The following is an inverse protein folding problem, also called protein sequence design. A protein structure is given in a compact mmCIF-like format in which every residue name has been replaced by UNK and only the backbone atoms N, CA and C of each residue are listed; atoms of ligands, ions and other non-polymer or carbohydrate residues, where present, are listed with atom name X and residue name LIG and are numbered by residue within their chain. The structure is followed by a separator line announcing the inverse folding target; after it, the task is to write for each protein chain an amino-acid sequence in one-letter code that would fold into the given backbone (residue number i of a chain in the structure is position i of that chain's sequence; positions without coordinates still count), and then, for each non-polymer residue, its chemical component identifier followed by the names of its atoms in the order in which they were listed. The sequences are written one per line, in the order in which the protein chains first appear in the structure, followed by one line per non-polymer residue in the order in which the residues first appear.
data_IF_037559905175
#
_entry.id   IF_037559905175
#
_cell.length_a   1.000
_cell.length_b   1.000
_cell.length_c   1.000
_cell.angle_alpha   90.00
_cell.angle_beta   90.00
_cell.angle_gamma   90.00
#
_symmetry.space_group_name_H-M   'P 1'
#
loop_
_entity.id
_entity.type
_entity.pdbx_description
1 polymer ?
#
# COMPACT_ATOMS: atom_id res chain seq x y z
N UNK A 1 30.32 11.89 -4.33
CA UNK A 1 29.59 12.79 -5.05
C UNK A 1 27.80 12.25 -4.83
N UNK A 2 27.41 12.93 -4.20
CA UNK A 2 26.08 12.52 -3.54
C UNK A 2 24.91 12.81 -5.09
N UNK A 3 24.30 11.90 -5.52
CA UNK A 3 23.50 11.40 -6.81
C UNK A 3 22.34 11.37 -6.16
N UNK A 4 21.27 12.94 -6.17
CA UNK A 4 19.78 12.05 -6.56
C UNK A 4 19.76 11.60 -6.94
N UNK A 5 18.75 10.43 -6.71
CA UNK A 5 18.48 9.55 -7.16
C UNK A 5 17.09 9.94 -7.67
N UNK A 6 17.13 10.39 -9.00
CA UNK A 6 16.34 11.25 -9.99
C UNK A 6 15.31 10.40 -9.80
N UNK A 7 13.67 9.95 -9.00
CA UNK A 7 13.00 9.16 -9.27
C UNK A 7 12.03 9.83 -10.08
N UNK A 8 12.36 11.02 -11.02
CA UNK A 8 11.81 11.66 -12.61
C UNK A 8 12.56 10.70 -13.43
N UNK A 9 13.47 9.89 -13.14
CA UNK A 9 13.81 8.45 -14.15
C UNK A 9 12.52 8.26 -14.65
N UNK A 10 11.64 8.44 -14.92
CA UNK A 10 10.19 7.93 -16.11
C UNK A 10 9.55 8.77 -16.44
N UNK A 11 10.25 10.10 -16.65
CA UNK A 11 9.72 10.75 -17.59
C UNK A 11 10.65 11.79 -18.06
N UNK A 12 11.66 10.64 -19.33
CA UNK A 12 12.04 11.42 -20.59
C UNK A 12 11.13 12.96 -20.98
N UNK A 13 11.35 14.16 -20.56
CA UNK A 13 11.92 15.51 -21.52
C UNK A 13 12.39 15.86 -22.13
N UNK A 14 12.55 15.35 -23.19
CA UNK A 14 13.68 16.07 -24.13
C UNK A 14 13.70 17.18 -24.63
N UNK A 15 14.86 18.40 -24.64
CA UNK A 15 14.74 19.29 -24.87
C UNK A 15 14.25 19.49 -26.71
N UNK A 16 14.01 20.61 -26.77
CA UNK A 16 13.99 20.44 -28.33
C UNK A 16 14.94 20.32 -29.27
N UNK A 17 15.27 20.04 -30.61
CA UNK A 17 15.47 20.19 -31.51
C UNK A 17 15.07 19.23 -32.79
N UNK A 18 14.27 19.98 -33.76
CA UNK A 18 14.46 19.46 -35.21
C UNK A 18 14.79 17.67 -35.31
N UNK A 19 13.37 16.92 -35.68
CA UNK A 19 13.49 15.78 -36.32
C UNK A 19 12.41 14.23 -35.78
N UNK A 20 11.59 14.20 -36.63
CA UNK A 20 10.80 12.99 -36.33
C UNK A 20 11.36 12.15 -35.53
N UNK A 21 9.77 11.11 -34.90
CA UNK A 21 9.72 10.10 -34.54
C UNK A 21 10.09 10.51 -32.51
N UNK A 22 8.88 11.19 -32.36
CA UNK A 22 8.42 10.86 -30.80
C UNK A 22 7.45 9.51 -31.08
N UNK A 23 7.87 7.94 -30.70
CA UNK A 23 6.67 7.10 -30.02
C UNK A 23 5.69 7.65 -29.32
N UNK A 24 4.78 7.79 -29.62
CA UNK A 24 3.68 7.73 -28.64
C UNK A 24 3.35 6.82 -27.71
N UNK A 25 3.70 6.76 -26.23
CA UNK A 25 3.68 6.04 -25.10
C UNK A 25 1.80 6.30 -25.25
N UNK A 26 0.92 5.72 -26.09
CA UNK A 26 -0.21 5.64 -26.01
C UNK A 26 -0.78 4.66 -25.31
N UNK A 27 -0.90 5.58 -23.70
CA UNK A 27 -1.69 5.13 -22.69
C UNK A 27 -2.89 4.71 -23.09
N UNK A 28 -3.47 3.80 -22.26
CA UNK A 28 -4.46 3.06 -23.00
C UNK A 28 -5.57 4.28 -22.74
N UNK A 29 -6.96 4.47 -23.42
CA UNK A 29 -8.15 5.30 -23.25
C UNK A 29 -8.30 5.68 -21.96
N UNK A 30 -8.69 6.68 -21.13
CA UNK A 30 -9.29 6.53 -19.23
C UNK A 30 -10.67 5.72 -19.64
N UNK A 31 -11.16 5.22 -20.18
CA UNK A 31 -12.30 4.39 -20.39
C UNK A 31 -11.68 2.60 -20.82
N UNK A 32 -10.53 2.48 -20.60
CA UNK A 32 -10.11 1.08 -21.10
C UNK A 32 -8.91 0.59 -19.82
N UNK A 33 -9.27 -0.79 -20.03
CA UNK A 33 -8.28 -1.54 -19.08
C UNK A 33 -6.67 -1.88 -20.36
N UNK A 34 -6.19 -1.73 -19.18
CA UNK A 34 -4.57 -1.79 -19.56
C UNK A 34 -3.86 -3.75 -19.44
N UNK A 35 -3.93 -4.96 -20.00
CA UNK A 35 -3.06 -5.86 -20.26
C UNK A 35 -1.84 -5.82 -19.84
N UNK A 36 -1.46 -7.15 -18.90
CA UNK A 36 0.09 -7.36 -18.62
C UNK A 36 0.66 -6.86 -19.45
N UNK A 37 0.23 -7.27 -20.93
CA UNK A 37 1.24 -7.52 -22.31
C UNK A 37 1.28 -6.07 -23.09
N UNK A 38 0.68 -5.12 -22.14
CA UNK A 38 0.53 -3.59 -22.86
C UNK A 38 -0.75 -3.17 -23.63
N UNK A 39 -1.92 -4.22 -24.27
CA UNK A 39 -2.77 -4.43 -24.74
C UNK A 39 -4.27 -4.00 -24.24
N UNK A 40 -4.73 -2.54 -24.72
CA UNK A 40 -5.94 -1.99 -24.32
C UNK A 40 -7.09 -3.18 -24.59
N UNK A 41 -7.97 -3.44 -23.74
CA UNK A 41 -9.22 -3.96 -23.86
C UNK A 41 -10.61 -2.62 -23.25
N UNK A 42 -12.09 -2.61 -24.03
CA UNK A 42 -12.93 -2.17 -23.34
C UNK A 42 -12.85 -2.29 -21.87
N UNK A 43 -12.74 -1.58 -20.67
CA UNK A 43 -13.23 -2.00 -19.30
C UNK A 43 -14.31 -2.88 -18.79
N UNK A 44 -15.58 -3.13 -19.63
CA UNK A 44 -16.55 -3.75 -19.64
C UNK A 44 -15.98 -5.33 -20.16
N UNK A 45 -14.77 -5.26 -20.58
CA UNK A 45 -14.36 -7.09 -20.54
C UNK A 45 -13.14 -7.34 -20.17
N UNK A 46 -13.19 -6.50 -18.68
CA UNK A 46 -12.42 -7.02 -17.61
C UNK A 46 -13.06 -7.93 -16.91
N UNK A 47 -12.97 -8.95 -16.44
CA UNK A 47 -13.78 -10.08 -15.50
C UNK A 47 -15.06 -10.34 -16.47
N UNK A 48 -15.20 -10.76 -17.36
CA UNK A 48 -16.34 -11.32 -18.46
C UNK A 48 -16.45 -12.34 -18.75
N UNK A 49 -15.40 -13.25 -18.47
CA UNK A 49 -14.86 -14.58 -18.76
C UNK A 49 -14.51 -15.21 -19.90
N UNK A 50 -13.69 -14.28 -20.38
CA UNK A 50 -13.27 -14.71 -21.47
C UNK A 50 -11.37 -13.99 -21.76
N UNK A 51 -10.94 -14.92 -22.22
CA UNK A 51 -9.49 -14.24 -22.45
C UNK A 51 -9.53 -13.06 -23.68
N UNK A 52 -9.80 -11.88 -23.57
CA UNK A 52 -10.05 -10.93 -24.40
C UNK A 52 -8.19 -10.08 -24.48
N UNK A 53 -7.60 -10.49 -23.34
CA UNK A 53 -5.96 -10.10 -23.22
C UNK A 53 -5.44 -10.62 -23.85
N UNK A 54 -5.77 -11.99 -24.53
CA UNK A 54 -4.62 -13.46 -24.97
C UNK A 54 -3.59 -13.48 -24.12
N UNK A 55 -3.51 -12.76 -22.75
CA UNK A 55 -2.54 -13.11 -21.28
C UNK A 55 -3.07 -13.66 -20.47
N UNK A 56 -4.80 -13.48 -20.32
CA UNK A 56 -5.72 -13.77 -19.54
C UNK A 56 -5.28 -13.12 -18.20
N UNK A 57 -4.76 -11.40 -18.24
CA UNK A 57 -4.66 -10.51 -17.22
C UNK A 57 -6.11 -9.85 -16.74
N UNK A 58 -7.07 -9.87 -17.84
CA UNK A 58 -8.49 -9.21 -17.46
C UNK A 58 -9.32 -10.06 -16.88
N UNK A 59 -8.69 -11.35 -16.91
CA UNK A 59 -9.91 -12.27 -16.13
C UNK A 59 -9.45 -12.37 -14.48
N UNK A 60 -7.88 -11.67 -14.30
CA UNK A 60 -7.45 -11.88 -12.75
C UNK A 60 -7.94 -10.97 -11.99
N UNK A 61 -7.79 -11.66 -10.57
CA UNK A 61 -8.04 -10.43 -9.64
C UNK A 61 -9.42 -10.16 -9.90
N UNK A 62 -10.74 -10.68 -10.53
CA UNK A 62 -11.71 -10.40 -10.50
C UNK A 62 -12.63 -10.48 -8.99
N UNK A 63 -13.21 -9.59 -9.01
CA UNK A 63 -14.35 -9.07 -7.67
C UNK A 63 -13.05 -8.86 -6.37
N UNK A 64 -11.72 -8.62 -6.38
CA UNK A 64 -10.66 -8.27 -5.74
C UNK A 64 -10.73 -6.93 -6.30
N UNK A 65 -10.30 -5.67 -5.19
CA UNK A 65 -10.11 -4.48 -5.47
C UNK A 65 -8.90 -4.64 -5.64
N UNK A 66 -8.29 -3.95 -6.43
CA UNK A 66 -7.18 -3.27 -7.09
C UNK A 66 -6.22 -2.38 -5.85
N UNK A 67 -7.22 -2.38 -4.69
CA UNK A 67 -6.39 -1.72 -3.73
C UNK A 67 -7.67 -2.14 -2.53
N UNK A 68 -6.98 -2.58 -1.53
CA UNK A 68 -7.46 -2.98 -0.28
C UNK A 68 -7.39 -1.79 0.36
N UNK A 69 -9.36 -1.28 0.62
CA UNK A 69 -9.12 -0.50 1.48
C UNK A 69 -9.38 -0.63 3.04
N UNK A 70 -8.53 0.47 4.41
CA UNK A 70 -7.53 -0.18 5.70
C UNK A 70 -8.80 0.99 6.36
N UNK A 71 -8.83 0.84 7.62
CA UNK A 71 -9.09 2.05 8.27
C UNK A 71 -9.07 0.70 9.71
N UNK A 72 -8.68 1.93 10.60
CA UNK A 72 -8.85 1.64 12.59
C UNK A 72 -10.11 2.07 12.98
N UNK A 73 -10.63 1.53 13.60
CA UNK A 73 -12.06 2.05 14.62
C UNK A 73 -11.53 1.58 15.73
N UNK A 74 -12.62 2.48 16.86
CA UNK A 74 -12.84 2.55 18.20
C UNK A 74 -11.68 2.73 18.97
N UNK A 75 -10.73 3.56 18.21
CA UNK A 75 -9.49 4.01 18.87
C UNK A 75 -8.65 5.48 18.86
N UNK A 76 -7.44 5.43 18.66
CA UNK A 76 -7.18 6.98 18.40
C UNK A 76 -6.76 6.99 17.18
N UNK A 77 -6.06 7.80 16.59
CA UNK A 77 -5.33 8.20 15.27
C UNK A 77 -4.86 6.90 14.63
N UNK A 78 -3.65 6.64 15.70
CA UNK A 78 -2.75 5.62 15.18
C UNK A 78 -3.03 4.36 15.85
N UNK A 79 -4.20 3.98 16.46
CA UNK A 79 -4.77 2.77 17.18
C UNK A 79 -5.81 2.40 16.92
N UNK A 80 -6.09 0.80 17.08
CA UNK A 80 -7.91 0.72 16.55
C UNK A 80 -8.19 -0.65 16.48
N UNK A 81 -9.03 -0.97 16.62
CA UNK A 81 -9.38 -2.29 15.69
C UNK A 81 -8.94 -2.15 14.04
N UNK A 82 -8.40 -3.03 13.53
CA UNK A 82 -8.49 -3.43 11.90
C UNK A 82 -9.79 -3.57 11.57
N UNK A 83 -10.46 -3.28 10.44
CA UNK A 83 -11.18 -2.82 9.22
C UNK A 83 -10.67 -2.87 8.19
N UNK A 84 -11.58 -3.53 7.34
CA UNK A 84 -11.10 -3.83 6.15
C UNK A 84 -12.21 -3.67 5.17
N UNK A 85 -11.78 -2.95 3.73
CA UNK A 85 -13.29 -3.44 2.78
C UNK A 85 -13.07 -4.26 1.90
N UNK A 86 -14.50 -5.01 1.42
CA UNK A 86 -14.64 -5.97 0.83
C UNK A 86 -15.55 -6.41 0.01
N UNK A 87 -15.76 -6.00 -1.11
CA UNK A 87 -17.00 -5.97 -2.02
C UNK A 87 -18.28 -4.74 -1.50
N UNK A 88 -17.31 -3.70 -1.16
CA UNK A 88 -18.01 -2.34 -0.98
C UNK A 88 -18.95 -2.81 1.02
N UNK A 89 -18.33 -3.60 1.36
CA UNK A 89 -18.57 -4.07 2.69
C UNK A 89 -17.06 -4.12 3.95
N UNK A 90 -17.91 -3.99 5.20
CA UNK A 90 -16.55 -3.32 6.13
C UNK A 90 -16.94 -4.64 7.10
N UNK A 91 -15.59 -4.90 7.24
CA UNK A 91 -16.08 -6.25 8.19
C UNK A 91 -14.09 -6.33 8.87
N UNK A 92 -13.95 -7.06 9.69
CA UNK A 92 -13.15 -6.80 10.31
C UNK A 92 -11.97 -8.50 10.44
N UNK A 93 -10.30 -7.89 10.78
CA UNK A 93 -9.83 -9.18 10.73
C UNK A 93 -9.56 -9.81 11.94
N UNK A 94 -9.09 -11.49 11.61
CA UNK A 94 -9.38 -12.41 13.15
C UNK A 94 -8.02 -12.52 13.80
N UNK A 95 -7.57 -12.06 15.22
CA UNK A 95 -6.66 -12.36 15.66
C UNK A 95 -5.43 -14.00 16.04
N UNK A 96 -6.08 -14.53 15.24
CA UNK A 96 -6.03 -15.76 15.10
C UNK A 96 -4.28 -15.70 14.23
N UNK A 97 -3.30 -15.93 14.19
CA UNK A 97 -1.80 -16.00 14.34
C UNK A 97 -1.56 -14.24 13.87
N UNK A 98 -2.26 -13.60 14.11
CA UNK A 98 -1.75 -11.93 14.33
C UNK A 98 -0.90 -11.82 15.05
N UNK A 99 0.32 -11.07 14.05
CA UNK A 99 1.90 -10.70 15.07
C UNK A 99 2.08 -9.58 14.34
N UNK A 100 3.12 -8.66 15.01
CA UNK A 100 3.80 -7.71 14.92
C UNK A 100 4.17 -7.55 13.30
N UNK A 101 4.36 -8.85 12.23
CA UNK A 101 4.25 -8.65 10.93
C UNK A 101 3.40 -7.92 10.31
N UNK A 102 2.64 -8.30 10.62
CA UNK A 102 0.83 -8.59 9.96
C UNK A 102 0.47 -6.75 10.32
N UNK A 103 0.80 -6.45 11.60
CA UNK A 103 0.94 -4.86 11.91
C UNK A 103 1.32 -4.19 11.70
N UNK A 104 2.75 -3.98 11.00
CA UNK A 104 3.77 -3.28 10.24
C UNK A 104 2.84 -3.60 8.97
N UNK A 105 2.62 -4.67 8.24
CA UNK A 105 2.23 -3.95 7.29
C UNK A 105 0.42 -3.18 7.15
N UNK A 106 -0.35 -3.25 8.11
CA UNK A 106 -1.53 -2.42 8.05
C UNK A 106 -0.94 -1.20 8.12
N UNK A 107 0.22 -1.20 9.71
CA UNK A 107 0.13 0.46 9.79
C UNK A 107 0.74 1.13 8.27
N UNK A 108 1.79 0.52 7.60
CA UNK A 108 2.34 0.91 6.67
C UNK A 108 1.07 1.16 5.46
N UNK A 109 0.31 0.53 5.20
CA UNK A 109 -0.90 0.92 4.47
C UNK A 109 -1.95 2.07 4.98
N UNK A 110 -2.10 2.04 5.93
CA UNK A 110 -2.45 3.69 6.56
C UNK A 110 -1.14 5.03 6.98
N UNK A 111 0.03 4.67 6.21
CA UNK A 111 0.66 5.59 6.11
C UNK A 111 1.69 5.79 7.15
N UNK A 112 1.56 4.87 7.87
CA UNK A 112 2.91 4.63 9.28
C UNK A 112 3.70 3.98 9.00
N UNK A 113 5.07 4.48 9.37
CA UNK A 113 6.06 3.98 9.57
C UNK A 113 6.17 2.27 9.59
N UNK A 114 5.72 2.27 11.16
CA UNK A 114 5.70 0.26 11.34
C UNK A 114 4.78 0.48 12.63
N UNK A 115 4.69 -0.51 13.05
CA UNK A 115 3.89 -1.10 14.18
C UNK A 115 4.51 -0.75 15.77
N UNK A 116 4.06 -0.27 16.45
CA UNK A 116 4.71 -0.44 18.10
C UNK A 116 3.80 -1.49 18.83
N UNK A 117 2.59 -2.34 18.24
CA UNK A 117 2.30 -3.37 18.67
C UNK A 117 0.91 -3.73 17.92
N UNK A 118 1.05 -5.32 17.60
CA UNK A 118 -0.15 -6.44 17.25
C UNK A 118 -0.91 -6.65 18.67
N UNK A 119 -2.36 -6.24 18.58
CA UNK A 119 -3.08 -6.70 19.79
C UNK A 119 -3.97 -7.33 19.87
N UNK A 120 -4.51 -8.61 20.37
CA UNK A 120 -5.83 -10.03 20.13
C UNK A 120 -6.80 -9.41 20.59
N UNK A 121 -7.77 -10.11 21.23
CA UNK A 121 -8.92 -10.62 22.03
C UNK A 121 -9.30 -9.35 21.69
N UNK A 122 -9.83 -9.06 20.76
CA UNK A 122 -10.83 -7.44 20.70
C UNK A 122 -11.01 -6.44 21.05
N UNK A 123 -9.46 -5.91 21.47
CA UNK A 123 -9.12 -5.28 22.40
C UNK A 123 -9.86 -3.56 22.48
N UNK A 124 -10.06 -3.25 20.96
CA UNK A 124 -10.80 -2.03 20.73
C UNK A 124 -12.48 -2.33 20.73
N UNK A 125 -12.61 -3.72 21.66
CA UNK A 125 -14.13 -4.01 20.76
C UNK A 125 -14.45 -5.13 19.90
N UNK A 126 -15.33 -5.35 19.02
CA UNK A 126 -15.32 -6.56 17.93
C UNK A 126 -16.00 -6.00 17.02
N UNK A 127 -16.71 -4.68 16.84
CA UNK A 127 -17.02 -4.09 15.93
C UNK A 127 -18.72 -4.65 15.52
N UNK A 128 -18.38 -5.34 14.16
CA UNK A 128 -19.99 -5.81 13.29
C UNK A 128 -19.17 -7.23 14.04
N UNK A 129 -18.45 -7.64 14.06
CA UNK A 129 -17.97 -9.70 14.28
C UNK A 129 -17.77 -9.64 12.42
N UNK A 130 -17.92 -9.50 11.49
CA UNK A 130 -18.35 -10.11 10.11
C UNK A 130 -16.88 -9.90 9.99
N UNK A 131 -16.07 -11.18 10.00
CA UNK A 131 -14.42 -11.65 9.61
C UNK A 131 -14.26 -12.19 8.20
N UNK A 132 -13.83 -10.91 7.94
CA UNK A 132 -13.85 -10.91 6.32
C UNK A 132 -11.81 -11.64 6.10
N UNK A 133 -10.88 -11.83 6.95
CA UNK A 133 -9.71 -12.36 6.90
C UNK A 133 -9.40 -12.99 8.46
N UNK A 134 -8.46 -14.18 8.04
CA UNK A 134 -7.97 -14.75 9.57
C UNK A 134 -6.87 -15.89 8.95
N UNK A 135 -6.01 -16.12 9.89
CA UNK A 135 -4.49 -16.64 9.85
C UNK A 135 -3.89 -15.40 8.58
N UNK A 136 -3.50 -14.45 8.94
CA UNK A 136 -2.70 -13.73 8.20
C UNK A 136 -1.45 -13.96 8.74
N UNK A 137 -0.34 -14.19 7.60
CA UNK A 137 0.87 -14.50 8.28
C UNK A 137 1.53 -14.02 7.23
N UNK A 138 1.75 -12.12 7.53
CA UNK A 138 2.88 -11.58 6.86
C UNK A 138 4.32 -11.91 6.92
N UNK A 139 5.20 -11.46 6.27
CA UNK A 139 6.84 -11.61 6.37
C UNK A 139 7.10 -10.48 7.38
N UNK A 140 6.45 -9.41 7.15
CA UNK A 140 6.29 -7.62 7.66
C UNK A 140 7.03 -6.31 6.51
N UNK A 141 6.90 -7.24 5.18
CA UNK A 141 7.45 -6.25 4.25
C UNK A 141 6.49 -6.22 3.29
N UNK A 142 5.68 -6.80 2.93
CA UNK A 142 4.60 -6.67 2.09
C UNK A 142 3.76 -5.30 2.17
N UNK A 143 3.32 -4.65 0.50
CA UNK A 143 2.49 -3.70 0.62
C UNK A 143 1.11 -3.45 1.12
N UNK A 144 0.56 -4.64 1.07
CA UNK A 144 -0.73 -5.15 1.24
C UNK A 144 -1.00 -6.30 1.92
N UNK A 145 -2.08 -6.22 2.75
CA UNK A 145 -2.54 -7.69 3.48
C UNK A 145 -3.01 -8.53 2.34
N UNK A 146 -3.40 -8.19 1.19
CA UNK A 146 -3.55 -8.96 0.18
C UNK A 146 -2.57 -9.75 -0.47
N UNK A 147 -0.98 -9.32 -0.10
CA UNK A 147 -0.01 -10.15 -0.54
C UNK A 147 0.43 -11.34 0.75
N UNK A 148 0.18 -11.41 1.71
CA UNK A 148 0.30 -11.89 2.85
C UNK A 148 -0.16 -13.42 2.63
N UNK A 149 0.01 -14.42 3.14
CA UNK A 149 -0.21 -15.40 3.48
C UNK A 149 -1.67 -15.71 4.30
N UNK A 150 -2.90 -16.15 3.66
CA UNK A 150 -3.97 -16.20 4.46
C UNK A 150 -4.91 -17.21 3.94
N UNK A 151 -5.75 -17.69 4.69
CA UNK A 151 -7.32 -18.19 4.05
C UNK A 151 -8.27 -17.55 3.67
N UNK A 152 -8.87 -18.16 2.49
CA UNK A 152 -9.60 -17.51 1.57
C UNK A 152 -10.49 -16.57 2.41
N UNK A 153 -10.87 -15.65 1.78
CA UNK A 153 -12.00 -14.30 2.01
C UNK A 153 -12.99 -14.83 2.58
N UNK A 154 -13.57 -14.55 3.86
CA UNK A 154 -14.51 -14.80 4.91
C UNK A 154 -14.84 -16.70 5.46
N UNK A 155 -13.73 -17.35 5.35
CA UNK A 155 -13.45 -18.66 5.08
C UNK A 155 -13.17 -18.85 6.98
N UNK A 156 -13.69 -18.62 8.01
CA UNK A 156 -13.37 -18.09 9.50
C UNK A 156 -13.79 -18.94 10.38
N UNK A 157 -13.21 -19.56 11.33
CA UNK A 157 -13.92 -20.07 12.77
C UNK A 157 -13.59 -19.04 13.93
N UNK A 158 -13.40 -17.99 13.81
CA UNK A 158 -13.22 -16.90 14.61
C UNK A 158 -14.79 -16.46 15.02
N UNK A 159 -14.32 -16.31 16.64
CA UNK A 159 -15.41 -15.53 17.82
C UNK A 159 -15.68 -14.27 17.42
N UNK A 160 -16.87 -13.75 18.26
CA UNK A 160 -16.74 -12.07 18.39
C UNK A 160 -15.88 -11.65 19.04
N UNK A 161 -15.24 -12.32 20.27
CA UNK A 161 -13.52 -11.56 20.45
C UNK A 161 -12.54 -12.19 20.17
N UNK A 162 -12.75 -12.13 19.16
CA UNK A 162 -11.33 -12.75 18.40
C UNK A 162 -10.95 -11.56 17.44
N UNK A 163 -11.15 -10.54 17.49
CA UNK A 163 -10.90 -9.07 16.20
C UNK A 163 -9.16 -8.70 16.91
N UNK A 164 -8.95 -8.10 15.52
CA UNK A 164 -7.13 -7.68 16.17
C UNK A 164 -7.25 -6.52 15.69
N UNK A 165 -6.20 -6.51 16.64
CA UNK A 165 -6.23 -4.51 16.37
C UNK A 165 -4.54 -4.33 16.46
N UNK A 166 -4.09 -3.06 16.01
CA UNK A 166 -3.04 -2.49 15.94
C UNK A 166 -2.96 -1.19 16.82
N UNK A 167 -1.31 -1.22 17.09
CA UNK A 167 -1.00 0.67 17.35
C UNK A 167 0.09 1.12 16.81
N UNK A 168 0.23 1.76 15.68
CA UNK A 168 1.30 1.98 14.96
C UNK A 168 2.12 3.29 15.98
N UNK A 169 3.10 3.55 14.99
CA UNK A 169 4.01 4.46 15.36
C UNK A 169 3.73 6.04 15.22
N UNK A 170 3.02 6.76 16.01
CA UNK A 170 2.67 8.31 15.98
C UNK A 170 3.38 8.73 14.56
N UNK A 171 4.81 8.65 14.42
CA UNK A 171 5.62 8.67 13.49
C UNK A 171 5.20 8.28 12.00
N UNK A 172 4.53 9.44 11.11
CA UNK A 172 4.08 8.82 10.07
C UNK A 172 5.36 8.80 9.18
N UNK A 173 6.63 9.33 9.34
CA UNK A 173 7.72 9.96 8.95
C UNK A 173 7.41 10.93 8.23
N UNK A 174 8.23 11.79 7.43
CA UNK A 174 8.60 12.75 6.53
C UNK A 174 7.49 12.66 5.44
N UNK A 175 6.80 13.57 4.94
CA UNK A 175 5.97 13.65 4.10
C UNK A 175 6.28 12.88 2.42
N UNK A 176 5.31 12.53 1.58
CA UNK A 176 5.88 11.63 0.31
C UNK A 176 6.88 13.14 -0.38
N UNK A 177 7.11 13.94 -0.40
CA UNK A 177 8.44 15.00 -1.10
C UNK A 177 9.30 15.61 -0.09
N UNK A 178 9.25 14.83 1.34
CA UNK A 178 10.51 14.96 1.94
C UNK A 178 11.82 14.22 2.30
N UNK A 179 12.93 14.33 2.94
CA UNK A 179 13.87 13.56 3.13
C UNK A 179 13.89 13.22 4.78
N UNK A 180 14.06 12.17 4.98
CA UNK A 180 14.60 11.95 6.43
C UNK A 180 15.61 11.85 6.99
N UNK A 181 16.67 12.90 7.39
CA UNK A 181 17.85 13.31 8.04
C UNK A 181 17.81 11.76 8.78
N UNK A 182 19.50 11.52 8.92
CA UNK A 182 19.58 10.76 10.30
C UNK A 182 19.21 10.69 11.36
N UNK A 183 18.95 12.49 12.18
CA UNK A 183 18.81 12.60 13.18
C UNK A 183 17.28 12.76 13.07
N UNK A 184 16.36 12.17 12.19
CA UNK A 184 14.94 11.67 12.06
C UNK A 184 14.06 13.55 11.69
N UNK A 185 15.42 14.50 10.79
CA UNK A 185 14.44 15.81 10.79
C UNK A 185 13.88 15.41 9.14
N UNK A 186 12.80 16.06 9.10
CA UNK A 186 12.48 16.00 7.32
C UNK A 186 12.52 17.57 6.76
N UNK A 187 13.19 17.32 5.77
CA UNK A 187 14.21 18.27 5.31
C UNK A 187 12.65 18.39 3.70
N UNK A 188 13.13 18.91 2.77
CA UNK A 188 12.09 18.96 1.32
C UNK A 188 13.21 18.19 0.67
N UNK A 189 12.81 16.92 -0.25
CA UNK A 189 14.04 16.38 -1.17
C UNK A 189 14.51 17.66 -2.14
N UNK A 190 14.04 18.21 -2.52
CA UNK A 190 14.53 19.50 -3.40
C UNK A 190 15.87 19.67 -2.41
N UNK A 191 15.93 19.53 -1.13
CA UNK A 191 17.36 20.27 -0.43
C UNK A 191 18.15 18.90 0.14
N UNK A 192 18.41 18.31 -0.78
CA UNK A 192 18.94 16.73 -0.90
C UNK A 192 20.06 17.20 -1.93
N UNK A 193 21.38 16.65 -1.13
CA UNK A 193 22.92 16.71 -2.11
C UNK A 193 22.60 18.10 -2.93
N UNK A 194 22.47 19.26 -2.05
CA UNK A 194 22.16 20.47 -2.74
C UNK A 194 23.50 21.15 -2.39
N UNK A 195 24.66 20.83 -1.71
CA UNK A 195 25.45 21.30 -1.02
C UNK A 195 25.45 21.76 0.17
N UNK A 196 24.18 22.19 0.59
CA UNK A 196 23.89 22.81 1.88
C UNK A 196 23.46 21.71 3.07
N UNK A 197 24.25 21.49 4.18
CA UNK A 197 24.06 20.79 5.35
C UNK A 197 22.90 21.27 5.91
N UNK A 198 21.33 20.82 5.27
CA UNK A 198 20.31 21.31 5.99
C UNK A 198 19.65 20.31 7.31
N UNK A 199 20.58 19.09 7.08
CA UNK A 199 19.91 18.14 8.23
C UNK A 199 20.61 18.42 9.34
N UNK A 200 21.74 19.36 9.43
CA UNK A 200 22.56 19.78 10.51
C UNK A 200 23.20 18.86 10.90
N UNK A 201 23.56 17.36 10.15
CA UNK A 201 23.86 16.05 10.47
C UNK A 201 24.49 16.00 9.43
N UNK A 202 24.38 16.01 8.52
CA UNK A 202 24.77 16.07 7.02
C UNK A 202 24.50 14.89 6.64
N UNK A 203 23.46 14.55 6.88
CA UNK A 203 22.93 13.75 6.47
C UNK A 203 22.41 13.42 4.47
N UNK A 204 21.87 14.61 4.43
CA UNK A 204 21.58 15.13 3.06
C UNK A 204 22.26 14.99 1.87
N UNK A 205 23.93 15.50 2.30
CA UNK A 205 24.78 15.05 1.63
C UNK A 205 25.55 14.09 1.41
N UNK A 206 25.30 13.05 2.14
CA UNK A 206 26.35 11.64 2.57
C UNK A 206 26.13 11.03 1.41
N UNK A 207 24.64 11.18 0.67
CA UNK A 207 24.46 9.57 -0.17
C UNK A 207 24.24 9.91 -1.65
#
# INVERSE_FOLDING_TARGET
QCKLFDTTKSLNILSLSSGSFYTLIQNCSATDFQCDNGRCIPKEKKCDGRDDCNDFSDEQHCGIPEKLEIRLADGEEHSGRVEIKYLNEWGVVCDDKWDINDANVVCRMLGYRSAIKAIPFSYFGPGNANFLLTNVECIGNETSLLECPKRPWRQHNCKRHETASVICKLDKGCAPNQFECDNSQCRSIDQVCDTVDNCGDNSDEKY
#
